data_IF_497831825202
#
_entry.id   IF_497831825202
#
_cell.length_a   1.000
_cell.length_b   1.000
_cell.length_c   1.000
_cell.angle_alpha   90.00
_cell.angle_beta   90.00
_cell.angle_gamma   90.00
#
_symmetry.space_group_name_H-M   'P 1'
#
loop_
_entity.id
_entity.type
_entity.pdbx_description
1 polymer ?
#
# COMPACT_ATOMS: atom_id res chain seq x y z
N UNK A 1 24.95 7.90 12.62
CA UNK A 1 24.44 7.23 13.49
C UNK A 1 23.35 6.75 12.30
N UNK A 2 23.80 4.85 11.72
CA UNK A 2 23.06 4.03 11.30
C UNK A 2 22.18 3.17 12.28
N UNK A 3 20.58 4.16 12.20
CA UNK A 3 19.74 3.58 13.23
C UNK A 3 19.21 2.07 12.43
N UNK A 4 20.04 0.53 13.05
CA UNK A 4 18.81 -0.05 12.40
C UNK A 4 17.28 -0.17 12.26
N UNK A 5 17.07 -0.04 11.73
CA UNK A 5 15.16 -0.26 11.70
C UNK A 5 15.09 -1.55 11.33
N UNK A 6 13.96 -2.43 11.86
CA UNK A 6 13.39 -3.56 12.04
C UNK A 6 12.52 -3.86 10.76
N UNK A 7 11.71 -2.41 11.08
CA UNK A 7 10.50 -1.88 9.71
C UNK A 7 10.87 -0.31 9.77
N UNK A 8 10.01 0.06 8.79
CA UNK A 8 9.83 1.75 8.52
C UNK A 8 8.31 1.60 7.59
N UNK A 9 7.58 2.66 8.37
CA UNK A 9 6.36 3.07 7.66
C UNK A 9 6.50 4.40 6.88
N UNK A 10 6.10 4.63 5.89
CA UNK A 10 5.76 5.72 5.61
C UNK A 10 4.61 5.97 4.40
N UNK A 11 3.97 7.42 4.38
CA UNK A 11 2.95 8.05 4.00
C UNK A 11 3.30 8.87 2.55
N UNK A 12 2.42 8.66 1.90
CA UNK A 12 2.39 9.73 0.59
C UNK A 12 0.90 9.96 0.68
N UNK A 13 0.60 11.08 0.89
CA UNK A 13 -0.23 11.88 1.28
C UNK A 13 -1.17 12.45 -0.32
N UNK A 14 -0.23 12.32 -1.15
CA UNK A 14 -0.56 13.90 -2.32
C UNK A 14 -1.42 13.22 -2.81
N UNK A 15 -1.55 11.46 -3.10
CA UNK A 15 -2.71 11.08 -4.08
C UNK A 15 -3.95 11.63 -3.57
N UNK A 16 -4.61 11.32 -2.36
CA UNK A 16 -5.99 11.63 -1.65
C UNK A 16 -5.59 12.98 -1.44
N UNK A 17 -5.25 13.70 -1.14
CA UNK A 17 -5.04 15.39 -1.17
C UNK A 17 -5.28 16.06 -2.28
N UNK A 18 -5.02 15.37 -3.43
CA UNK A 18 -5.12 15.97 -4.78
C UNK A 18 -6.79 15.26 -5.04
N UNK A 19 -6.62 14.32 -5.00
CA UNK A 19 -8.41 13.50 -4.95
C UNK A 19 -9.57 14.48 -4.85
N UNK A 20 -9.20 15.08 -3.69
CA UNK A 20 -10.23 15.48 -3.14
C UNK A 20 -10.23 16.87 -3.67
N UNK A 21 -9.82 17.30 -4.65
CA UNK A 21 -10.05 18.64 -5.65
C UNK A 21 -10.90 18.17 -6.41
N UNK A 22 -11.01 16.57 -7.21
CA UNK A 22 -11.34 16.37 -8.24
C UNK A 22 -10.75 16.72 -9.59
N UNK A 23 -9.57 17.24 -9.59
CA UNK A 23 -8.70 17.39 -10.79
C UNK A 23 -8.23 16.34 -11.07
N UNK A 24 -8.35 15.74 -12.20
CA UNK A 24 -7.94 14.64 -12.96
C UNK A 24 -6.33 14.77 -13.10
N UNK A 25 -5.74 15.68 -13.44
CA UNK A 25 -4.89 15.63 -14.21
C UNK A 25 -3.74 15.91 -13.65
N UNK A 26 -4.24 16.25 -12.32
CA UNK A 26 -3.69 16.89 -10.94
C UNK A 26 -3.11 15.51 -10.16
N UNK A 27 -4.09 14.70 -10.38
CA UNK A 27 -4.30 13.57 -9.85
C UNK A 27 -3.66 12.73 -10.32
N UNK A 28 -3.35 12.45 -11.94
CA UNK A 28 -2.57 11.78 -12.50
C UNK A 28 -0.90 11.87 -12.34
N UNK A 29 -0.56 13.35 -11.94
CA UNK A 29 0.72 13.70 -11.49
C UNK A 29 0.97 13.51 -10.16
N UNK A 30 0.51 13.79 -9.68
CA UNK A 30 0.24 12.84 -7.56
C UNK A 30 0.76 11.62 -8.01
N UNK A 31 0.03 10.30 -8.55
CA UNK A 31 0.26 8.99 -8.72
C UNK A 31 1.91 8.91 -9.43
N UNK A 32 1.83 9.82 -10.61
CA UNK A 32 3.12 9.88 -11.27
C UNK A 32 4.59 9.92 -9.93
N UNK A 33 4.18 11.16 -9.46
CA UNK A 33 5.25 11.38 -9.02
C UNK A 33 5.33 10.67 -7.20
N UNK A 34 4.70 9.98 -6.74
CA UNK A 34 4.57 8.33 -5.75
C UNK A 34 5.76 7.50 -6.38
N UNK A 35 4.83 6.76 -7.79
CA UNK A 35 5.70 5.66 -8.45
C UNK A 35 6.82 6.43 -9.02
N UNK A 36 7.99 7.20 -8.99
CA UNK A 36 8.88 7.83 -9.19
C UNK A 36 9.43 7.85 -7.99
N UNK A 37 8.79 8.20 -6.75
CA UNK A 37 9.38 8.02 -5.28
C UNK A 37 9.30 6.58 -4.88
N UNK A 38 8.85 5.98 -5.51
CA UNK A 38 9.16 4.18 -5.05
C UNK A 38 10.13 3.82 -5.80
N UNK A 39 10.03 3.85 -6.89
CA UNK A 39 11.37 3.97 -8.10
C UNK A 39 12.70 4.40 -7.34
N UNK A 40 12.82 4.97 -6.55
CA UNK A 40 13.95 5.34 -5.55
C UNK A 40 14.37 5.08 -4.81
N UNK A 41 12.86 4.51 -3.60
CA UNK A 41 13.40 3.85 -2.68
C UNK A 41 13.86 1.91 -3.01
N UNK A 42 13.11 1.95 -4.26
CA UNK A 42 13.79 0.24 -4.98
C UNK A 42 14.84 0.47 -5.01
N UNK A 43 15.65 1.62 -5.59
CA UNK A 43 16.88 1.57 -6.27
C UNK A 43 17.73 1.42 -4.99
N UNK A 44 17.59 1.86 -3.68
CA UNK A 44 18.15 2.16 -2.57
C UNK A 44 18.21 0.92 -1.21
N UNK A 45 17.19 0.22 -1.59
CA UNK A 45 17.59 -0.77 -0.93
C UNK A 45 16.99 -2.27 -1.38
N UNK A 46 17.42 -3.39 -0.66
CA UNK A 46 17.04 -4.80 -0.87
C UNK A 46 16.26 -5.23 -0.09
N UNK A 47 15.72 -4.39 0.87
CA UNK A 47 14.31 -5.03 1.67
C UNK A 47 13.05 -5.41 1.00
N UNK A 48 12.10 -6.34 1.62
CA UNK A 48 11.17 -6.22 1.26
C UNK A 48 9.96 -5.22 1.47
N UNK A 49 9.62 -4.49 -0.03
CA UNK A 49 8.84 -3.25 0.09
C UNK A 49 7.32 -3.46 0.46
N UNK A 50 6.21 -3.64 1.42
CA UNK A 50 4.82 -3.42 0.67
C UNK A 50 4.29 -2.37 0.37
N UNK A 51 3.60 -2.46 -0.38
CA UNK A 51 2.65 -1.00 -0.97
C UNK A 51 1.14 -1.12 -1.22
N UNK A 52 0.66 -0.28 -0.33
CA UNK A 52 -0.77 -0.65 -0.48
C UNK A 52 -1.25 1.04 0.23
N UNK A 53 -2.99 1.40 0.37
CA UNK A 53 -3.58 2.17 0.72
C UNK A 53 -4.65 1.90 1.80
N UNK A 54 -4.82 3.26 2.91
CA UNK A 54 -5.51 3.10 3.73
C UNK A 54 -7.22 3.16 3.21
N UNK A 55 -7.42 3.60 1.94
CA UNK A 55 -8.77 3.51 1.60
C UNK A 55 -8.84 3.96 -0.07
N UNK A 56 -10.03 4.03 -0.92
CA UNK A 56 -9.60 4.38 -2.07
C UNK A 56 -10.52 5.71 -1.95
N UNK A 57 -9.72 6.05 -3.19
CA UNK A 57 -10.15 7.87 -3.72
C UNK A 57 -9.75 8.00 -5.57
N UNK A 58 -8.55 7.77 -5.68
CA UNK A 58 -8.02 8.24 -7.29
C UNK A 58 -9.21 6.96 -8.32
N UNK A 59 -9.26 5.85 -7.50
CA UNK A 59 -9.41 4.64 -8.74
C UNK A 59 -11.35 5.40 -9.09
N UNK A 60 -11.84 6.02 -8.33
CA UNK A 60 -13.39 6.71 -8.92
C UNK A 60 -13.05 7.93 -8.67
N UNK A 61 -12.74 8.87 -9.69
CA UNK A 61 -12.86 10.41 -9.36
C UNK A 61 -14.53 11.14 -10.30
N UNK A 62 -14.49 9.64 -11.11
CA UNK A 62 -16.23 10.39 -11.92
C UNK A 62 -17.19 9.15 -11.51
N UNK A 63 -18.01 9.48 -10.93
CA UNK A 63 -19.29 8.64 -10.86
C UNK A 63 -19.77 8.38 -11.70
N UNK A 64 -19.68 6.86 -12.16
CA UNK A 64 -19.80 6.01 -13.39
C UNK A 64 -21.63 6.05 -13.89
N UNK A 65 -22.20 6.57 -13.09
CA UNK A 65 -23.68 6.77 -13.28
C UNK A 65 -23.98 8.00 -13.60
N UNK A 66 -23.39 9.11 -13.11
CA UNK A 66 -24.39 10.23 -13.24
C UNK A 66 -22.98 11.09 -13.80
N UNK A 67 -21.79 10.92 -14.36
CA UNK A 67 -20.65 11.65 -14.62
C UNK A 67 -20.42 12.91 -14.16
N UNK A 68 -20.68 12.96 -12.82
CA UNK A 68 -20.30 13.79 -11.73
C UNK A 68 -18.90 13.41 -11.39
N UNK A 69 -17.93 14.65 -11.14
CA UNK A 69 -16.70 14.70 -10.31
C UNK A 69 -17.14 14.07 -8.90
N UNK A 70 -16.44 13.00 -8.39
CA UNK A 70 -16.31 11.96 -7.21
C UNK A 70 -15.14 12.58 -6.65
N UNK A 71 -15.09 13.22 -5.40
CA UNK A 71 -14.02 13.93 -4.44
C UNK A 71 -14.24 12.93 -2.98
N UNK A 72 -14.61 12.26 -2.60
CA UNK A 72 -14.80 11.97 -1.12
C UNK A 72 -14.01 10.08 -1.83
N UNK A 73 -13.94 9.62 -0.29
CA UNK A 73 -13.01 8.47 -0.32
C UNK A 73 -13.99 7.32 -0.90
N UNK A 74 -13.82 6.21 -1.37
CA UNK A 74 -14.74 4.73 -1.36
C UNK A 74 -14.12 3.72 -0.30
N UNK A 75 -15.08 2.85 -0.74
CA UNK A 75 -15.29 1.52 -0.44
C UNK A 75 -14.67 0.89 -0.98
N UNK A 76 -13.78 1.02 -2.05
CA UNK A 76 -13.45 -0.07 -3.39
C UNK A 76 -12.39 -0.95 -2.61
N UNK A 77 -11.85 -2.33 -3.07
CA UNK A 77 -10.80 -2.82 -2.32
C UNK A 77 -9.39 -2.19 -2.82
N UNK A 78 -8.95 -1.80 -1.71
CA UNK A 78 -6.97 -1.38 -2.26
C UNK A 78 -6.31 -2.37 -2.60
N UNK A 79 -5.39 -1.74 -3.37
CA UNK A 79 -4.20 -2.77 -3.60
C UNK A 79 -3.17 -3.27 -2.28
N UNK A 80 -2.69 -4.74 -2.86
CA UNK A 80 -1.82 -4.99 -1.53
C UNK A 80 -0.10 -5.36 -2.53
N UNK A 81 0.72 -4.94 -2.72
CA UNK A 81 2.00 -5.24 -3.17
C UNK A 81 2.95 -5.98 -2.75
N UNK A 82 3.48 -6.84 -2.70
CA UNK A 82 5.35 -7.21 -2.14
C UNK A 82 5.96 -7.16 -3.21
N UNK A 83 6.81 -6.32 -3.13
CA UNK A 83 8.37 -6.67 -3.82
C UNK A 83 9.21 -7.14 -3.02
N UNK A 84 9.58 -8.89 -3.09
CA UNK A 84 10.49 -8.78 -2.35
C UNK A 84 11.82 -9.30 -3.36
N UNK A 85 13.29 -8.97 -2.98
CA UNK A 85 14.51 -9.55 -4.09
C UNK A 85 14.41 -10.85 -4.08
N UNK A 86 14.26 -11.79 -3.73
CA UNK A 86 14.70 -13.08 -3.25
C UNK A 86 13.51 -13.94 -3.83
N UNK A 87 12.15 -13.34 -4.15
CA UNK A 87 10.85 -13.61 -4.55
C UNK A 87 10.31 -15.30 -3.61
N UNK A 88 10.66 -15.38 -2.53
CA UNK A 88 10.63 -15.99 -1.84
C UNK A 88 8.93 -16.50 -1.03
N UNK A 89 8.46 -15.69 -1.15
CA UNK A 89 7.06 -15.22 -0.54
C UNK A 89 5.98 -14.60 -1.84
N UNK A 90 4.93 -15.15 -1.77
CA UNK A 90 3.49 -14.47 -2.34
C UNK A 90 2.81 -14.15 -1.15
N UNK A 91 1.81 -13.66 -1.63
CA UNK A 91 0.90 -13.05 -0.94
C UNK A 91 -0.80 -13.54 -1.06
N UNK A 92 -1.55 -13.72 -0.33
CA UNK A 92 -3.25 -14.07 -0.50
C UNK A 92 -3.77 -13.13 -1.24
N UNK A 93 -4.38 -13.59 -1.82
CA UNK A 93 -5.17 -12.77 -3.21
C UNK A 93 -5.90 -11.98 -2.72
N UNK A 94 -6.69 -12.59 -1.23
CA UNK A 94 -7.36 -11.37 -0.69
C UNK A 94 -7.47 -11.13 0.69
N UNK A 95 -7.66 -10.17 1.19
CA UNK A 95 -7.36 -9.83 2.78
C UNK A 95 -8.14 -8.63 3.12
N UNK A 96 -7.82 -7.99 4.27
CA UNK A 96 -8.34 -6.64 4.97
C UNK A 96 -6.71 -5.67 5.51
N UNK A 97 -7.10 -4.58 5.87
CA UNK A 97 -5.90 -3.45 6.04
C UNK A 97 -5.55 -4.20 8.00
N UNK A 98 -6.22 -4.90 8.48
CA UNK A 98 -5.85 -5.69 9.45
C UNK A 98 -5.11 -6.75 9.34
N UNK A 99 -4.89 -7.38 8.26
CA UNK A 99 -3.79 -8.19 7.84
C UNK A 99 -2.45 -7.74 7.68
N UNK A 100 -2.05 -6.18 7.42
CA UNK A 100 -0.97 -5.89 7.42
C UNK A 100 0.35 -5.94 7.98
N UNK A 101 -0.14 -5.69 9.27
CA UNK A 101 0.90 -5.88 10.79
C UNK A 101 0.90 -7.11 10.98
N UNK A 102 -0.25 -8.20 10.93
CA UNK A 102 -0.02 -9.74 10.95
C UNK A 102 1.24 -10.10 9.99
N UNK A 103 1.15 -9.49 8.85
CA UNK A 103 2.01 -10.13 7.62
C UNK A 103 3.00 -9.74 7.62
N UNK A 104 3.20 -8.50 8.75
CA UNK A 104 4.86 -7.88 8.41
C UNK A 104 5.78 -8.82 9.53
N UNK A 105 5.14 -8.69 10.76
CA UNK A 105 5.63 -9.56 11.93
C UNK A 105 6.03 -10.69 11.35
N UNK A 106 4.97 -11.86 10.63
CA UNK A 106 5.56 -12.99 10.03
C UNK A 106 6.18 -13.27 9.19
N UNK A 107 6.57 -11.89 8.44
CA UNK A 107 7.68 -11.89 7.60
C UNK A 107 8.76 -11.77 8.45
N UNK A 108 8.81 -11.22 9.10
CA UNK A 108 10.23 -10.81 10.42
C UNK A 108 10.32 -11.99 11.41
N UNK A 109 9.42 -12.63 11.27
CA UNK A 109 9.39 -13.98 11.98
C UNK A 109 9.24 -13.49 13.97
N UNK A 110 8.57 -13.05 13.60
CA UNK A 110 8.05 -12.21 15.33
C UNK A 110 6.64 -12.84 15.19
N UNK A 111 6.28 -13.26 16.17
CA UNK A 111 4.96 -13.61 16.80
C UNK A 111 4.10 -12.67 16.71
N UNK A 112 2.49 -13.11 16.31
CA UNK A 112 1.72 -12.11 16.10
C UNK A 112 1.06 -12.22 17.39
N UNK A 113 0.60 -10.84 18.62
CA UNK A 113 0.53 -10.86 19.71
C UNK A 113 -1.54 -11.45 19.07
N UNK A 114 -1.72 -11.95 20.57
CA UNK A 114 -3.61 -12.32 20.46
C UNK A 114 -4.40 -11.28 20.47
N UNK A 115 -3.91 -10.06 20.25
CA UNK A 115 -4.88 -8.65 20.49
C UNK A 115 -5.02 -8.59 18.95
N UNK A 116 -3.84 -8.48 18.44
CA UNK A 116 -4.43 -8.27 16.58
C UNK A 116 -5.64 -9.05 15.53
N UNK A 117 -6.46 -8.68 15.32
CA UNK A 117 -7.87 -9.15 14.79
C UNK A 117 -7.66 -9.45 13.70
N UNK A 118 -6.10 -9.09 12.89
CA UNK A 118 -5.96 -9.95 11.39
C UNK A 118 -5.14 -11.05 11.41
N UNK A 119 -4.72 -11.50 10.43
CA UNK A 119 -4.00 -13.05 10.37
C UNK A 119 -3.14 -12.35 8.92
N UNK A 120 -1.96 -13.26 8.71
CA UNK A 120 -0.56 -13.44 7.94
C UNK A 120 -0.98 -13.44 6.13
N UNK A 121 -1.10 -12.81 5.46
CA UNK A 121 -1.36 -12.92 4.11
C UNK A 121 -0.25 -13.46 3.29
N UNK A 122 1.12 -14.09 4.22
CA UNK A 122 2.35 -14.35 3.52
C UNK A 122 2.03 -15.81 2.98
N UNK A 123 2.49 -16.52 1.76
CA UNK A 123 2.63 -17.85 1.50
C UNK A 123 4.22 -18.01 1.31
N UNK A 124 4.90 -18.78 1.98
CA UNK A 124 6.03 -19.16 1.49
C UNK A 124 6.24 -20.30 0.63
N UNK A 125 7.08 -19.70 -0.60
CA UNK A 125 7.30 -20.23 -1.64
C UNK A 125 8.32 -21.72 -1.00
N UNK A 126 8.13 -23.04 -1.58
CA UNK A 126 9.02 -24.13 -1.44
C UNK A 126 9.99 -24.01 -2.62
#
# INVERSE_FOLDING_TARGET
>A
TQNNYHAIIMNYANPDMVGHTGNIEAAVKAVETVDYCIGKILASTAAPIFITADHGNLEMMEDPETGKIHTAHTTLPVPLLLISPNKDFDLQSKGKLADIAPTILDMLSIDIPNEMSGSSLLLRKK
#
